data_IF_078435688888
#
_entry.id   IF_078435688888
#
_cell.length_a   1.000
_cell.length_b   1.000
_cell.length_c   1.000
_cell.angle_alpha   90.00
_cell.angle_beta   90.00
_cell.angle_gamma   90.00
#
_symmetry.space_group_name_H-M   'P 1'
#
loop_
_entity.id
_entity.type
_entity.pdbx_description
1 polymer ?
#
# COMPACT_ATOMS: atom_id res chain seq x y z
N UNK A 1 -13.13 -50.05 10.02
CA UNK A 1 -14.30 -49.40 9.73
C UNK A 1 -14.02 -48.74 8.38
N UNK A 2 -14.34 -49.10 7.19
CA UNK A 2 -14.18 -48.27 5.85
C UNK A 2 -15.30 -47.47 5.87
N UNK A 3 -15.81 -46.32 5.51
CA UNK A 3 -17.02 -45.51 5.48
C UNK A 3 -17.07 -45.89 4.21
N UNK A 4 -18.15 -46.00 3.46
CA UNK A 4 -18.91 -46.11 2.28
C UNK A 4 -19.22 -44.64 1.60
N UNK A 5 -18.11 -44.58 0.66
CA UNK A 5 -18.75 -42.96 -0.26
C UNK A 5 -19.87 -42.26 0.23
N UNK A 6 -20.96 -43.16 -0.28
CA UNK A 6 -22.21 -42.91 -0.17
C UNK A 6 -22.63 -42.21 0.98
N UNK A 7 -22.24 -43.13 2.55
CA UNK A 7 -22.50 -42.39 3.82
C UNK A 7 -21.76 -41.47 4.01
N UNK A 8 -20.38 -41.27 3.77
CA UNK A 8 -19.64 -40.10 3.98
C UNK A 8 -20.61 -38.31 3.15
N UNK A 9 -21.21 -38.85 2.24
CA UNK A 9 -21.61 -37.65 0.60
C UNK A 9 -23.33 -37.05 2.16
N UNK A 10 -23.83 -38.68 2.57
CA UNK A 10 -25.11 -37.99 3.37
C UNK A 10 -24.55 -37.52 4.07
N UNK A 11 -23.78 -37.52 5.15
CA UNK A 11 -23.32 -36.97 6.24
C UNK A 11 -22.91 -35.77 6.35
N UNK A 12 -21.69 -35.36 5.05
CA UNK A 12 -21.34 -34.19 5.07
C UNK A 12 -22.63 -33.08 4.54
N UNK A 13 -23.39 -33.87 3.61
CA UNK A 13 -24.86 -32.82 3.22
C UNK A 13 -25.55 -32.52 4.18
N UNK A 14 -25.60 -33.50 5.27
CA UNK A 14 -26.47 -32.95 6.63
C UNK A 14 -25.43 -31.99 7.61
N UNK A 15 -24.79 -32.08 7.41
CA UNK A 15 -23.42 -31.42 8.48
C UNK A 15 -23.61 -29.98 7.61
N UNK A 16 -23.57 -30.00 6.11
CA UNK A 16 -23.72 -28.56 5.86
C UNK A 16 -24.66 -27.75 5.84
N UNK A 17 -26.25 -28.69 5.84
CA UNK A 17 -27.26 -27.73 6.35
C UNK A 17 -27.31 -27.14 7.30
N UNK A 18 -27.12 -28.33 8.37
CA UNK A 18 -27.04 -27.41 9.74
C UNK A 18 -26.02 -26.11 10.19
N UNK A 19 -24.80 -26.59 8.84
CA UNK A 19 -23.95 -25.16 9.23
C UNK A 19 -24.36 -23.73 8.79
N UNK A 20 -25.10 -23.91 7.90
CA UNK A 20 -25.74 -23.10 7.30
C UNK A 20 -26.85 -22.07 8.03
N UNK A 21 -27.82 -23.67 8.60
CA UNK A 21 -29.15 -22.92 9.70
C UNK A 21 -28.27 -22.09 10.92
N UNK A 22 -26.50 -22.73 11.66
CA UNK A 22 -26.20 -22.01 12.69
C UNK A 22 -25.63 -20.84 12.24
N UNK A 23 -24.96 -20.28 11.20
CA UNK A 23 -24.47 -19.33 10.52
C UNK A 23 -25.39 -18.07 10.62
N UNK A 24 -26.88 -18.74 10.02
CA UNK A 24 -28.19 -17.68 10.05
C UNK A 24 -28.24 -17.45 11.41
N UNK A 25 -28.32 -18.29 12.43
CA UNK A 25 -28.93 -18.19 14.03
C UNK A 25 -27.36 -16.72 14.57
N UNK A 26 -26.69 -17.14 14.12
CA UNK A 26 -25.43 -16.01 14.56
C UNK A 26 -25.37 -14.44 13.93
N UNK A 27 -25.48 -14.67 12.58
CA UNK A 27 -25.91 -13.23 11.77
C UNK A 27 -27.17 -12.71 12.33
N UNK A 28 -28.13 -13.32 12.76
CA UNK A 28 -29.45 -12.70 13.21
C UNK A 28 -29.17 -11.97 15.18
N UNK A 29 -28.20 -12.62 15.82
CA UNK A 29 -28.10 -12.34 17.06
C UNK A 29 -27.10 -10.86 17.13
N UNK A 30 -26.53 -10.92 15.97
CA UNK A 30 -25.05 -9.76 15.84
C UNK A 30 -26.59 -8.76 15.12
N UNK A 31 -27.21 -8.82 14.58
CA UNK A 31 -28.28 -7.83 13.83
C UNK A 31 -29.36 -7.15 14.79
N UNK A 32 -29.44 -8.17 15.81
CA UNK A 32 -30.70 -7.45 17.43
C UNK A 32 -29.41 -6.88 18.60
N UNK A 33 -28.12 -6.75 18.03
CA UNK A 33 -27.20 -5.91 19.12
C UNK A 33 -27.30 -4.65 18.90
N UNK A 34 -28.22 -4.20 19.64
CA UNK A 34 -28.13 -2.38 19.67
C UNK A 34 -27.26 -1.91 20.26
N UNK A 35 -25.96 -1.43 19.61
CA UNK A 35 -25.39 -0.79 20.48
C UNK A 35 -23.75 -0.42 19.33
N UNK A 36 -23.57 -1.67 17.85
CA UNK A 36 -22.30 -1.40 17.54
C UNK A 36 -23.17 -0.34 16.40
N UNK A 37 -23.65 0.70 16.35
CA UNK A 37 -22.61 1.86 15.64
C UNK A 37 -21.60 1.52 14.93
N UNK A 38 -21.91 1.27 13.83
CA UNK A 38 -20.17 1.34 13.33
C UNK A 38 -19.56 3.36 13.83
N UNK A 39 -18.26 4.05 14.22
CA UNK A 39 -18.06 5.00 14.59
C UNK A 39 -17.74 5.62 13.15
N UNK A 40 -18.91 6.89 13.48
CA UNK A 40 -19.41 7.88 12.68
C UNK A 40 -18.16 8.47 12.44
N UNK A 41 -17.09 8.02 11.56
CA UNK A 41 -16.10 9.31 11.38
C UNK A 41 -16.74 10.39 10.24
N UNK A 42 -16.78 11.43 11.22
CA UNK A 42 -17.26 12.97 11.01
C UNK A 42 -16.31 13.47 9.95
N UNK A 43 -16.47 13.52 8.79
CA UNK A 43 -15.80 14.15 7.58
C UNK A 43 -15.24 15.63 8.42
N UNK A 44 -13.60 15.43 8.60
CA UNK A 44 -12.93 16.87 8.89
C UNK A 44 -13.18 18.00 7.55
N UNK A 45 -14.21 18.70 8.17
CA UNK A 45 -14.54 19.59 7.72
C UNK A 45 -13.55 20.67 7.12
N UNK A 46 -12.56 20.69 7.67
CA UNK A 46 -10.97 21.53 7.08
C UNK A 46 -10.63 20.51 5.99
N UNK A 47 -10.75 19.50 5.91
CA UNK A 47 -10.02 18.60 4.76
C UNK A 47 -10.53 19.30 3.13
N UNK A 48 -9.24 19.78 2.66
CA UNK A 48 -9.01 20.05 1.20
C UNK A 48 -10.27 18.98 0.09
N UNK A 49 -11.00 19.55 -0.60
CA UNK A 49 -11.86 18.58 -1.35
C UNK A 49 -11.17 19.00 -2.68
N UNK A 50 -10.74 18.21 -3.54
CA UNK A 50 -10.47 18.41 -5.32
C UNK A 50 -11.66 17.16 -5.71
N UNK A 51 -12.16 17.81 -7.49
CA UNK A 51 -12.15 16.63 -8.47
C UNK A 51 -10.88 15.98 -8.56
N UNK A 52 -9.88 16.38 -8.70
CA UNK A 52 -8.46 15.42 -9.06
C UNK A 52 -7.38 16.81 -8.49
N UNK A 53 -6.41 15.73 -7.35
CA UNK A 53 -5.19 16.12 -7.47
C UNK A 53 -4.07 16.44 -7.92
N UNK A 54 -3.38 17.18 -7.99
CA UNK A 54 -2.18 17.15 -8.45
C UNK A 54 -0.77 17.52 -7.54
N UNK A 55 0.53 17.13 -8.26
CA UNK A 55 1.56 17.88 -7.36
C UNK A 55 2.67 18.34 -8.33
N UNK A 56 3.14 19.04 -7.91
CA UNK A 56 4.44 19.78 -8.50
C UNK A 56 5.89 19.52 -7.87
N UNK A 57 6.25 19.09 -8.34
CA UNK A 57 7.99 19.40 -8.01
C UNK A 57 8.90 20.25 -8.49
N UNK A 58 9.22 20.92 -7.67
CA UNK A 58 9.87 22.18 -8.29
C UNK A 58 11.66 21.60 -7.65
N UNK A 59 11.80 20.61 -8.99
CA UNK A 59 13.34 20.67 -8.69
C UNK A 59 14.46 21.47 -8.69
N UNK A 60 14.22 23.21 -9.20
CA UNK A 60 15.16 24.10 -8.80
C UNK A 60 15.27 23.96 -7.18
N UNK A 61 14.86 23.88 -6.46
CA UNK A 61 14.81 23.94 -5.15
C UNK A 61 15.91 22.58 -4.24
N UNK A 62 15.63 21.32 -5.21
CA UNK A 62 16.79 20.95 -4.38
C UNK A 62 18.03 20.49 -4.95
N UNK A 63 18.98 21.13 -4.26
CA UNK A 63 20.41 21.63 -4.51
C UNK A 63 21.34 20.67 -4.46
N UNK A 64 21.09 20.02 -2.87
CA UNK A 64 21.77 18.38 -2.26
C UNK A 64 21.13 17.24 -1.75
N UNK A 65 21.86 16.50 -2.08
CA UNK A 65 21.17 15.34 -1.44
C UNK A 65 20.17 15.40 -0.16
N UNK A 66 20.82 16.12 0.89
CA UNK A 66 20.31 16.65 2.21
C UNK A 66 18.61 16.84 1.78
N UNK A 67 18.51 17.66 0.60
CA UNK A 67 17.26 18.69 0.41
C UNK A 67 16.10 17.23 0.04
N UNK A 68 16.74 16.54 -0.55
CA UNK A 68 15.62 15.40 -1.23
C UNK A 68 15.93 14.26 -0.27
N UNK A 69 16.35 14.17 1.36
CA UNK A 69 16.42 13.09 2.44
C UNK A 69 15.31 13.94 3.74
N UNK A 70 15.46 15.57 3.55
CA UNK A 70 14.76 16.24 4.17
C UNK A 70 13.32 15.62 3.68
N UNK A 71 12.78 15.69 2.50
CA UNK A 71 11.57 15.62 2.04
C UNK A 71 10.70 13.77 1.99
N UNK A 72 12.54 12.72 1.60
CA UNK A 72 11.90 11.43 2.08
C UNK A 72 11.78 11.40 3.56
N UNK A 73 12.24 11.75 4.10
CA UNK A 73 12.32 11.40 5.80
C UNK A 73 10.70 12.16 6.47
N UNK A 74 10.33 12.81 6.00
CA UNK A 74 9.29 14.19 6.22
C UNK A 74 8.27 12.96 5.59
N UNK A 75 8.10 12.66 4.91
CA UNK A 75 6.67 11.31 4.41
C UNK A 75 7.08 9.98 5.04
N UNK A 76 8.16 9.80 5.13
CA UNK A 76 8.28 8.42 5.49
C UNK A 76 8.38 8.43 7.64
N UNK A 77 8.08 9.53 8.23
CA UNK A 77 7.81 9.74 9.56
C UNK A 77 6.47 9.77 9.91
N UNK A 78 5.66 10.91 8.74
CA UNK A 78 4.70 10.96 8.55
C UNK A 78 3.68 9.47 8.59
N UNK A 79 3.53 8.55 7.77
CA UNK A 79 3.14 8.04 7.15
C UNK A 79 3.70 6.64 8.24
N UNK A 80 4.99 6.48 8.93
CA UNK A 80 5.14 4.83 9.72
C UNK A 80 5.42 4.55 8.63
N UNK A 81 6.29 5.05 7.48
CA UNK A 81 7.49 4.10 6.58
C UNK A 81 8.36 2.88 6.93
N UNK A 82 8.32 1.67 7.46
CA UNK A 82 9.44 1.11 7.70
C UNK A 82 11.08 1.33 7.05
N UNK A 83 11.96 1.39 7.76
CA UNK A 83 13.25 1.89 7.77
C UNK A 83 13.78 -0.15 8.06
N UNK A 84 14.17 -0.70 7.22
CA UNK A 84 15.58 -1.86 7.37
C UNK A 84 16.10 -1.70 7.05
N UNK A 85 17.16 -0.28 7.27
CA UNK A 85 18.74 -0.10 6.79
C UNK A 85 19.59 -0.82 7.83
N UNK A 86 20.71 -1.21 7.47
CA UNK A 86 21.80 -1.91 8.65
C UNK A 86 22.31 -0.69 8.97
N UNK A 87 23.04 -0.60 10.30
CA UNK A 87 23.93 0.29 10.78
C UNK A 87 25.05 0.77 9.73
N UNK A 88 25.23 0.08 8.92
CA UNK A 88 25.76 0.53 7.76
C UNK A 88 25.69 1.47 7.01
N UNK A 89 24.58 1.48 6.89
CA UNK A 89 23.47 1.99 5.78
C UNK A 89 22.90 1.67 4.37
N UNK A 90 23.31 0.00 4.41
CA UNK A 90 23.01 -1.05 3.42
C UNK A 90 21.42 -1.39 3.84
N UNK A 91 20.67 -1.59 2.61
CA UNK A 91 19.08 -1.96 2.38
C UNK A 91 19.29 -3.53 1.69
N UNK A 92 19.04 -4.04 2.46
CA UNK A 92 18.46 -5.76 1.37
C UNK A 92 17.20 -4.80 0.39
N UNK A 93 17.39 -5.33 -0.69
CA UNK A 93 16.36 -4.73 -1.78
C UNK A 93 14.83 -5.49 -1.56
N UNK A 94 14.73 -6.67 -0.67
CA UNK A 94 13.74 -7.38 -0.70
C UNK A 94 12.94 -6.46 1.00
N UNK A 95 13.35 -5.94 1.61
CA UNK A 95 13.29 -5.32 2.77
C UNK A 95 12.78 -3.61 2.34
N UNK A 96 13.40 -3.42 1.74
CA UNK A 96 13.06 -2.07 1.20
C UNK A 96 11.53 -1.53 0.66
N UNK A 97 11.15 -0.57 1.51
CA UNK A 97 9.83 -0.23 1.38
C UNK A 97 9.50 1.20 0.84
N UNK A 98 9.80 1.57 -0.54
CA UNK A 98 9.32 2.87 -1.08
C UNK A 98 8.35 3.68 -0.98
N UNK A 99 7.98 4.76 -0.55
CA UNK A 99 6.73 5.41 -0.89
C UNK A 99 6.73 7.16 -1.33
N UNK A 100 8.44 7.88 -1.40
CA UNK A 100 8.98 8.64 -1.61
C UNK A 100 10.84 8.02 -2.30
N UNK A 101 11.33 8.35 -3.18
CA UNK A 101 12.79 7.91 -3.55
C UNK A 101 13.04 8.28 -4.33
N UNK A 102 14.43 8.63 -4.43
CA UNK A 102 15.36 9.33 -5.55
C UNK A 102 15.77 8.12 -6.54
N UNK A 103 15.52 8.57 -7.81
CA UNK A 103 16.02 7.68 -9.31
C UNK A 103 16.48 9.19 -10.21
N UNK A 104 17.68 8.48 -11.04
CA UNK A 104 18.17 9.18 -11.92
C UNK A 104 17.33 9.14 -13.01
N UNK A 105 17.24 10.31 -14.16
CA UNK A 105 16.39 10.56 -15.03
C UNK A 105 15.92 9.28 -15.76
N UNK A 106 16.41 8.57 -16.57
CA UNK A 106 16.45 7.46 -17.22
C UNK A 106 15.29 6.37 -16.48
N UNK A 107 15.42 6.05 -14.90
CA UNK A 107 14.58 5.40 -14.66
C UNK A 107 13.16 6.28 -13.99
N UNK A 108 13.58 7.62 -13.48
CA UNK A 108 12.21 8.33 -13.52
C UNK A 108 10.88 8.73 -14.66
N UNK A 109 11.66 9.21 -15.89
CA UNK A 109 11.14 9.07 -17.66
C UNK A 109 11.18 8.11 -18.24
N UNK A 110 11.03 6.86 -18.27
CA UNK A 110 11.43 5.39 -19.33
C UNK A 110 10.36 6.45 -20.56
N UNK A 111 11.22 6.49 -21.12
CA UNK A 111 10.63 6.63 -23.33
C UNK A 111 10.49 8.24 -23.18
N UNK A 112 11.45 9.23 -22.19
CA UNK A 112 11.53 10.50 -22.60
C UNK A 112 13.04 10.79 -22.98
N UNK A 113 13.84 9.75 -22.62
CA UNK A 113 15.38 10.24 -23.00
C UNK A 113 15.59 10.16 -24.20
N UNK A 114 16.60 11.30 -24.79
CA UNK A 114 16.58 11.25 -25.79
C UNK A 114 18.27 11.60 -26.24
N UNK A 115 19.02 11.74 -27.16
CA UNK A 115 20.29 11.91 -27.35
C UNK A 115 21.11 13.04 -26.94
N UNK A 116 20.10 14.00 -27.18
CA UNK A 116 20.38 15.79 -26.89
C UNK A 116 20.24 16.21 -25.46
N UNK A 117 19.93 15.64 -24.61
CA UNK A 117 19.87 15.62 -23.27
C UNK A 117 21.30 15.92 -22.72
N UNK A 118 21.48 16.95 -22.21
CA UNK A 118 22.75 17.22 -21.52
C UNK A 118 22.87 16.06 -19.89
N UNK A 119 24.14 15.99 -19.91
CA UNK A 119 24.42 14.84 -19.00
C UNK A 119 24.19 15.18 -17.83
N UNK A 120 24.21 16.61 -17.05
CA UNK A 120 23.88 16.90 -15.72
C UNK A 120 22.41 16.32 -15.51
N UNK A 121 21.62 16.79 -16.86
CA UNK A 121 20.19 16.11 -16.29
C UNK A 121 19.94 14.83 -16.08
N UNK A 122 20.65 14.08 -16.99
CA UNK A 122 20.59 12.25 -16.77
C UNK A 122 21.10 11.92 -15.19
N UNK A 123 21.99 12.36 -14.94
CA UNK A 123 22.83 12.73 -13.77
C UNK A 123 22.05 12.68 -12.70
N UNK A 124 21.15 13.91 -12.53
CA UNK A 124 20.61 14.54 -11.82
C UNK A 124 19.07 13.33 -11.00
N UNK A 125 19.10 13.41 -9.34
CA UNK A 125 18.47 12.68 -8.72
C UNK A 125 16.89 12.99 -8.88
N UNK A 126 16.13 12.76 -9.34
CA UNK A 126 14.68 13.07 -9.61
C UNK A 126 13.99 12.20 -7.98
N UNK A 127 12.77 12.70 -7.84
CA UNK A 127 11.65 12.59 -6.81
C UNK A 127 10.98 11.92 -7.40
N UNK A 128 10.59 10.24 -7.78
CA UNK A 128 9.65 9.60 -7.37
C UNK A 128 8.69 9.26 -6.59
N UNK A 129 7.62 9.11 -7.00
CA UNK A 129 6.35 8.04 -6.05
C UNK A 129 4.82 7.46 -6.79
N UNK A 130 4.50 7.44 -6.79
CA UNK A 130 3.25 6.83 -6.85
C UNK A 130 2.53 7.94 -7.64
N UNK A 131 2.01 7.60 -9.02
CA UNK A 131 1.82 8.83 -9.94
C UNK A 131 0.30 8.62 -9.86
N UNK A 132 -0.34 8.01 -9.15
CA UNK A 132 -1.64 8.08 -9.15
C UNK A 132 -2.69 7.55 -10.64
N UNK A 133 -1.99 7.17 -11.20
CA UNK A 133 -2.45 6.58 -12.66
C UNK A 133 -3.79 6.62 -13.33
N UNK A 134 -3.98 7.56 -14.45
CA UNK A 134 -5.16 7.73 -14.57
C UNK A 134 -6.15 6.36 -15.24
N UNK A 135 -5.47 5.57 -15.95
CA UNK A 135 -5.88 4.14 -16.14
C UNK A 135 -5.20 3.33 -15.23
N UNK A 136 -5.19 3.05 -13.94
CA UNK A 136 -3.98 1.89 -13.03
C UNK A 136 -3.67 0.71 -13.24
N UNK A 137 -2.60 0.32 -14.06
CA UNK A 137 -2.23 -1.03 -14.31
C UNK A 137 -3.23 -2.23 -13.13
N UNK A 138 -1.96 -1.32 -12.17
CA UNK A 138 -2.44 -1.95 -10.81
C UNK A 138 -3.75 -2.38 -10.18
N UNK A 139 -4.65 -1.39 -10.42
CA UNK A 139 -5.78 -1.40 -9.74
C UNK A 139 -6.42 -3.03 -10.83
N UNK A 140 -6.05 -2.88 -12.31
CA UNK A 140 -6.58 -3.97 -12.86
C UNK A 140 -6.12 -5.13 -12.94
N UNK A 141 -5.13 -5.52 -12.09
CA UNK A 141 -4.63 -6.58 -11.76
C UNK A 141 -5.18 -7.31 -10.75
N UNK A 142 -5.28 -6.71 -10.12
CA UNK A 142 -5.56 -6.78 -8.27
C UNK A 142 -6.70 -7.81 -8.37
N UNK A 143 -7.10 -9.26 -7.82
CA UNK A 143 -7.98 -10.21 -8.13
C UNK A 143 -8.82 -9.77 -6.85
N UNK A 144 -8.52 -9.34 -5.40
CA UNK A 144 -9.44 -8.50 -4.49
C UNK A 144 -9.51 -7.27 -4.27
N UNK A 145 -9.63 -6.40 -5.49
CA UNK A 145 -9.91 -5.36 -5.58
C UNK A 145 -9.35 -4.55 -4.45
N UNK A 146 -8.23 -4.77 -3.77
CA UNK A 146 -7.29 -4.54 -2.85
C UNK A 146 -6.49 -2.88 -2.98
N UNK A 147 -6.38 -2.91 -4.47
CA UNK A 147 -6.16 -1.56 -4.67
C UNK A 147 -7.30 -1.16 -5.68
N UNK A 148 -7.98 -0.21 -5.59
CA UNK A 148 -8.86 0.60 -6.15
C UNK A 148 -8.34 2.27 -6.38
N UNK A 149 -9.49 2.44 -7.15
CA UNK A 149 -9.48 4.17 -7.58
C UNK A 149 -10.72 5.15 -6.70
N UNK A 150 -10.32 6.12 -5.92
CA UNK A 150 -11.43 6.92 -5.63
C UNK A 150 -11.42 8.19 -6.78
N UNK A 151 -13.03 8.88 -6.04
CA UNK A 151 -13.71 9.38 -7.18
C UNK A 151 -12.49 10.88 -8.03
N UNK A 152 -12.06 11.27 -6.92
CA UNK A 152 -10.56 12.22 -7.04
C UNK A 152 -9.66 11.93 -7.92
N UNK A 153 -9.69 10.75 -8.60
CA UNK A 153 -8.13 10.13 -8.82
C UNK A 153 -7.25 9.35 -8.34
N UNK A 154 -7.48 10.08 -6.82
CA UNK A 154 -6.75 8.81 -6.10
C UNK A 154 -6.37 7.33 -6.09
N UNK A 155 -5.39 6.44 -6.46
CA UNK A 155 -5.28 5.38 -6.37
C UNK A 155 -5.33 4.79 -4.68
N UNK A 156 -5.90 3.85 -4.27
CA UNK A 156 -5.72 3.77 -2.85
C UNK A 156 -5.37 1.95 -2.68
N UNK A 157 -4.96 1.45 -1.14
CA UNK A 157 -4.77 0.15 -1.09
C UNK A 157 -5.12 0.07 0.10
N UNK A 158 -6.01 -0.79 -0.28
CA UNK A 158 -7.01 -1.70 1.25
C UNK A 158 -5.93 -2.88 1.80
N UNK A 159 -5.37 -2.76 2.58
CA UNK A 159 -4.49 -3.40 3.44
C UNK A 159 -5.23 -4.71 3.67
N UNK A 160 -6.65 -4.62 4.54
CA UNK A 160 -7.29 -5.59 4.79
C UNK A 160 -7.74 -6.91 3.45
N UNK A 161 -7.77 -6.14 2.55
CA UNK A 161 -8.59 -6.84 1.73
C UNK A 161 -7.08 -7.52 0.53
N UNK A 162 -6.08 -7.70 0.90
CA UNK A 162 -4.83 -7.39 0.44
C UNK A 162 -4.38 -8.76 0.95
N UNK A 163 -4.10 -9.89 -0.15
CA UNK A 163 -3.88 -11.11 0.13
C UNK A 163 -2.26 -11.33 -0.61
N UNK A 164 -1.54 -10.17 -0.97
CA UNK A 164 0.08 -10.30 -0.67
C UNK A 164 0.38 -10.75 -2.32
N UNK A 165 -0.44 -10.56 -3.39
CA UNK A 165 -0.07 -11.67 -4.66
C UNK A 165 0.87 -10.99 -5.30
N UNK A 166 1.07 -9.92 -5.10
CA UNK A 166 2.30 -8.94 -5.43
C UNK A 166 1.73 -8.51 -7.09
N UNK A 167 1.00 -8.86 -7.77
CA UNK A 167 0.23 -8.80 -9.02
C UNK A 167 0.58 -7.28 -9.72
N UNK A 168 -0.01 -6.34 -8.79
CA UNK A 168 0.19 -5.00 -8.91
C UNK A 168 1.87 -4.33 -8.60
N UNK A 169 2.77 -5.27 -7.87
CA UNK A 169 4.17 -4.67 -8.12
C UNK A 169 4.49 -4.95 -9.32
N UNK A 170 4.36 -6.20 -9.93
CA UNK A 170 4.85 -6.56 -11.52
C UNK A 170 3.56 -5.49 -12.35
N UNK A 171 2.88 -5.02 -12.14
CA UNK A 171 1.81 -4.47 -13.44
C UNK A 171 2.28 -3.15 -12.67
N UNK A 172 3.25 -2.40 -11.72
CA UNK A 172 3.30 -1.12 -11.82
C UNK A 172 4.72 -0.79 -12.90
N UNK A 173 4.85 0.26 -14.09
CA UNK A 173 5.66 0.39 -14.34
C UNK A 173 6.93 1.64 -13.58
N UNK A 174 6.22 1.73 -13.12
CA UNK A 174 7.50 2.75 -11.91
C UNK A 174 8.11 2.29 -10.95
N UNK A 175 7.45 1.21 -10.47
CA UNK A 175 8.22 0.12 -9.10
C UNK A 175 7.58 0.93 -8.11
N UNK A 176 6.40 1.68 -7.90
CA UNK A 176 6.08 2.17 -6.83
C UNK A 176 5.23 1.75 -5.90
N UNK A 177 5.60 0.33 -5.69
CA UNK A 177 4.99 -0.22 -5.15
C UNK A 177 6.26 -1.61 -4.22
N UNK A 178 5.66 -1.52 -2.73
CA UNK A 178 7.03 -2.17 -2.30
C UNK A 178 5.84 -3.35 -1.17
N UNK A 179 6.56 -4.68 -0.81
CA UNK A 179 5.92 -5.77 0.03
C UNK A 179 6.77 -5.81 1.04
N UNK A 180 5.53 -5.67 2.24
CA UNK A 180 5.96 -6.53 3.76
C UNK A 180 6.32 -7.63 4.06
N UNK A 181 7.90 -8.33 3.82
CA UNK A 181 8.19 -9.79 3.59
C UNK A 181 8.30 -9.80 5.38
N UNK A 182 8.78 -9.43 6.08
CA UNK A 182 8.64 -9.14 7.83
C UNK A 182 7.81 -8.06 8.06
N UNK A 183 7.22 -8.37 9.64
CA UNK A 183 6.43 -7.39 9.82
C UNK A 183 6.86 -5.83 9.95
N UNK A 184 6.36 -4.58 9.79
CA UNK A 184 6.59 -3.29 9.12
C UNK A 184 6.72 -2.90 10.64
N UNK A 185 5.97 -3.33 11.86
CA UNK A 185 6.27 -2.81 13.07
C UNK A 185 7.68 -3.30 14.11
N UNK A 186 8.54 -4.62 13.12
CA UNK A 186 9.89 -4.67 13.59
C UNK A 186 10.73 -4.09 13.16
N UNK A 187 10.65 -2.52 12.71
CA UNK A 187 11.13 -1.51 11.78
C UNK A 187 12.48 -1.12 13.03
N UNK A 188 13.38 -0.78 13.45
CA UNK A 188 14.01 -0.15 13.74
C UNK A 188 13.69 1.38 14.18
N UNK A 189 13.24 1.93 13.51
CA UNK A 189 12.68 3.69 13.37
C UNK A 189 11.41 3.67 13.84
N UNK A 190 10.52 2.40 14.12
CA UNK A 190 8.85 1.96 14.34
C UNK A 190 9.32 1.56 15.92
N UNK A 191 10.31 1.71 16.91
CA UNK A 191 10.31 1.41 18.18
C UNK A 191 11.53 2.35 18.95
N UNK A 192 10.91 1.88 19.94
CA UNK A 192 9.96 1.23 20.78
C UNK A 192 8.27 2.03 20.52
N UNK A 193 8.14 3.37 19.82
CA UNK A 193 6.93 4.26 19.44
C UNK A 193 6.96 4.32 17.86
N UNK A 194 5.83 4.17 17.35
CA UNK A 194 5.53 4.87 16.11
C UNK A 194 5.87 6.20 15.87
N UNK A 195 6.44 6.66 15.06
CA UNK A 195 6.48 8.15 15.32
C UNK A 195 5.45 9.19 15.04
N UNK A 196 4.26 8.90 14.33
CA UNK A 196 3.05 9.47 14.24
C UNK A 196 1.64 7.97 14.40
N UNK A 197 1.23 8.48 15.74
CA UNK A 197 0.17 7.33 16.18
C UNK A 197 -1.09 7.56 15.33
N UNK A 198 -1.29 9.22 14.99
CA UNK A 198 -2.41 8.72 14.29
C UNK A 198 -2.24 8.37 12.88
N UNK A 199 -1.40 7.63 12.32
CA UNK A 199 -1.12 6.86 10.87
C UNK A 199 -1.31 5.34 11.75
N UNK A 200 -1.77 4.63 10.76
CA UNK A 200 -1.80 2.85 10.90
C UNK A 200 -0.47 2.54 10.54
N UNK A 201 0.16 1.66 11.29
CA UNK A 201 1.16 1.04 10.39
C UNK A 201 0.25 -0.62 9.79
N UNK A 202 1.14 -0.42 8.84
CA UNK A 202 0.45 -2.15 8.21
C UNK A 202 1.09 -3.36 8.83
N UNK A 203 0.47 -4.25 8.31
CA UNK A 203 0.82 -5.73 8.46
C UNK A 203 2.05 -6.57 7.43
N UNK A 204 2.66 -7.42 8.09
CA UNK A 204 3.16 -8.85 7.23
C UNK A 204 2.48 -9.12 6.12
N UNK A 205 2.81 -9.70 4.93
CA UNK A 205 2.25 -10.50 3.58
C UNK A 205 1.42 -8.92 2.93
N UNK A 206 1.53 -7.94 3.03
CA UNK A 206 0.87 -7.00 2.48
C UNK A 206 1.67 -5.67 1.51
N UNK A 207 0.92 -4.81 0.41
CA UNK A 207 1.81 -4.31 -0.42
C UNK A 207 1.19 -3.41 -0.45
N UNK A 208 2.44 -2.56 -0.13
CA UNK A 208 2.85 -0.75 -0.08
C UNK A 208 2.25 -0.16 -0.80
N UNK A 209 2.12 1.12 -0.92
CA UNK A 209 2.78 2.33 -1.63
C UNK A 209 2.40 3.54 -1.66
N UNK A 210 2.46 4.89 -1.99
CA UNK A 210 2.54 6.08 -1.07
C UNK A 210 0.90 6.34 -1.57
N UNK A 211 -0.13 7.33 -0.63
CA UNK A 211 -1.21 7.07 -0.73
C UNK A 211 -1.13 8.48 -0.40
#
# INVERSE_FOLDING_TARGET
MSMDRRKFLKVAGISSILGFGASAASARNYAGQKGLVPPQVDANKEALTAKRWAMVVDMSKFKTDEDFKKVISACHTTHNVPDFRNADGSVDRKLEIKWIWTAPYERSFPGQDNKYMSEHIKDMPFLVLCNHCDNPPCVRVCPTKATFKLKDGTTMQDMHRCIGCRFCMAGCPYGARSFNWVDPRTAPNLKPDVPNRDYPTRSKGVVEKCT
#
